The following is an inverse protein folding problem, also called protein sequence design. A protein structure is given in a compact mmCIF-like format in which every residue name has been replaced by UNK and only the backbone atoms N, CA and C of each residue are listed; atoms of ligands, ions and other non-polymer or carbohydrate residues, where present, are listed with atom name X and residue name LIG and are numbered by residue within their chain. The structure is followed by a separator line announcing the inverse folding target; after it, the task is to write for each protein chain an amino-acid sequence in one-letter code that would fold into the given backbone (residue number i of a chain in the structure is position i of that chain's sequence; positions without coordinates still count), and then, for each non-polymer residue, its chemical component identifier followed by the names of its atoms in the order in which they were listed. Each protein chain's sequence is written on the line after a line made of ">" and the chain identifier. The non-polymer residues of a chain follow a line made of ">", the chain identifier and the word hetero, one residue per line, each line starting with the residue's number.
data_IF_642755531446
#
_entry.id   IF_642755531446
#
_cell.length_a   1.000
_cell.length_b   1.000
_cell.length_c   1.000
_cell.angle_alpha   90.00
_cell.angle_beta   90.00
_cell.angle_gamma   90.00
#
_symmetry.space_group_name_H-M   'P 1'
#
loop_
_entity.id
_entity.type
_entity.pdbx_description
1 polymer ?
#
# COMPACT_ATOMS: atom_id res chain seq x y z
N UNK A 1 -29.94 -12.18 25.79
CA UNK A 1 -28.49 -11.47 25.60
C UNK A 1 -27.52 -12.36 25.27
N UNK A 2 -27.19 -13.53 25.91
CA UNK A 2 -25.67 -14.19 26.12
C UNK A 2 -25.64 -14.96 25.04
N UNK A 3 -26.67 -15.14 23.61
CA UNK A 3 -26.77 -15.82 22.50
C UNK A 3 -25.90 -14.95 21.22
N UNK A 4 -26.22 -13.72 21.20
CA UNK A 4 -25.39 -13.29 20.89
C UNK A 4 -23.83 -12.48 20.36
N UNK A 5 -23.22 -13.18 22.09
CA UNK A 5 -22.17 -12.51 22.69
C UNK A 5 -21.35 -13.39 22.14
N UNK A 6 -22.07 -14.83 22.54
CA UNK A 6 -20.95 -15.93 21.86
C UNK A 6 -21.23 -16.36 20.50
N UNK A 7 -22.02 -15.57 19.66
CA UNK A 7 -21.96 -15.70 18.24
C UNK A 7 -20.90 -14.96 18.03
N UNK A 8 -20.87 -13.59 18.92
CA UNK A 8 -19.78 -12.56 18.30
C UNK A 8 -18.28 -13.21 18.44
N UNK A 9 -18.28 -13.89 20.01
CA UNK A 9 -16.92 -14.64 19.81
C UNK A 9 -16.50 -15.87 18.74
N UNK A 10 -17.20 -16.70 18.40
CA UNK A 10 -17.02 -17.35 17.57
C UNK A 10 -16.69 -17.15 16.29
N UNK A 11 -17.52 -16.00 15.61
CA UNK A 11 -16.50 -15.48 14.46
C UNK A 11 -15.80 -14.76 14.74
N UNK A 12 -14.98 -14.10 15.52
CA UNK A 12 -13.31 -13.60 15.93
C UNK A 12 -12.46 -14.90 15.84
N UNK A 13 -12.75 -16.10 16.69
CA UNK A 13 -12.34 -17.15 16.70
C UNK A 13 -11.73 -17.59 15.24
N UNK A 14 -13.54 -17.78 13.91
CA UNK A 14 -13.04 -18.06 12.87
C UNK A 14 -12.51 -17.49 12.06
N UNK A 15 -12.41 -16.02 12.28
CA UNK A 15 -11.64 -14.55 11.55
C UNK A 15 -9.89 -15.31 12.01
N UNK A 16 -9.83 -15.67 13.11
CA UNK A 16 -8.69 -15.57 13.78
C UNK A 16 -7.81 -16.61 13.19
N UNK A 17 -8.59 -18.11 13.50
CA UNK A 17 -7.91 -19.05 12.54
C UNK A 17 -8.25 -19.45 11.11
N UNK A 18 -8.52 -18.47 10.76
CA UNK A 18 -8.50 -18.27 8.91
C UNK A 18 -7.09 -18.11 8.95
N UNK A 19 -6.55 -18.64 7.35
CA UNK A 19 -5.13 -18.48 6.77
C UNK A 19 -5.00 -17.24 7.03
N UNK A 20 -3.70 -16.41 7.41
CA UNK A 20 -3.72 -15.04 6.89
C UNK A 20 -2.95 -14.52 5.68
N UNK A 21 -3.61 -14.21 4.89
CA UNK A 21 -2.51 -14.16 3.69
C UNK A 21 -1.52 -13.49 4.19
N UNK A 22 -0.13 -13.80 4.20
CA UNK A 22 1.07 -12.79 4.28
C UNK A 22 0.98 -11.66 3.63
N UNK A 23 0.65 -10.47 3.93
CA UNK A 23 0.41 -9.23 2.76
C UNK A 23 1.36 -8.43 3.10
N UNK A 24 2.49 -8.94 3.95
CA UNK A 24 3.51 -8.01 4.60
C UNK A 24 4.44 -6.86 3.91
N UNK A 25 4.34 -7.58 2.49
CA UNK A 25 5.04 -7.14 1.13
C UNK A 25 3.97 -6.06 0.60
N UNK A 26 3.08 -5.94 0.80
CA UNK A 26 2.11 -5.05 -0.10
C UNK A 26 2.07 -4.40 0.99
N UNK A 27 2.11 -4.08 2.32
CA UNK A 27 2.32 -3.20 3.13
C UNK A 27 2.93 -2.29 3.16
N UNK A 28 4.42 -2.90 3.27
CA UNK A 28 6.25 -2.44 3.07
C UNK A 28 6.24 -1.69 2.04
N UNK A 29 5.49 -2.28 0.49
CA UNK A 29 5.65 -1.65 -0.68
C UNK A 29 5.20 -0.19 -0.68
N UNK A 30 3.61 -0.42 0.22
CA UNK A 30 2.74 0.87 0.16
C UNK A 30 3.44 2.17 1.29
N UNK A 31 4.19 1.60 2.24
CA UNK A 31 5.13 2.19 3.00
C UNK A 31 6.22 3.40 2.47
N UNK A 32 6.61 2.09 1.31
CA UNK A 32 8.14 2.89 0.73
C UNK A 32 7.48 3.36 -0.18
N UNK A 33 6.49 3.26 -1.13
CA UNK A 33 6.07 4.02 -2.11
C UNK A 33 5.52 5.27 -1.19
N UNK A 34 4.88 5.93 0.11
CA UNK A 34 4.44 7.08 0.71
C UNK A 34 6.05 7.49 1.05
N UNK A 35 7.05 7.02 1.62
CA UNK A 35 8.11 7.55 2.09
C UNK A 35 8.96 8.04 0.42
N UNK A 36 8.82 8.02 -0.44
CA UNK A 36 9.32 7.95 -2.01
C UNK A 36 9.27 9.60 -2.69
N UNK A 37 7.77 10.09 -1.95
CA UNK A 37 6.86 11.40 -1.88
C UNK A 37 7.67 12.24 -1.09
N UNK A 38 7.67 12.22 0.19
CA UNK A 38 8.69 12.87 1.30
C UNK A 38 10.09 12.87 0.71
N UNK A 39 10.42 11.87 0.39
CA UNK A 39 11.78 12.10 -0.34
C UNK A 39 12.06 12.92 -1.43
N UNK A 40 11.16 12.83 -2.44
CA UNK A 40 11.17 13.78 -3.17
C UNK A 40 11.16 15.06 -3.34
N UNK A 41 10.26 15.62 -2.06
CA UNK A 41 9.82 17.11 -1.46
C UNK A 41 11.20 17.65 -1.27
N UNK A 42 11.60 16.81 -0.08
CA UNK A 42 13.42 16.79 0.58
C UNK A 42 14.55 17.32 -0.62
N UNK A 43 14.10 16.42 -1.43
CA UNK A 43 15.25 16.64 -2.17
C UNK A 43 15.17 17.69 -3.73
N UNK A 44 14.12 18.36 -4.03
CA UNK A 44 13.47 18.75 -4.72
C UNK A 44 13.07 20.87 -3.92
N UNK A 45 13.04 20.45 -2.49
CA UNK A 45 13.44 21.96 -1.38
C UNK A 45 11.82 22.48 -1.37
N UNK A 46 10.84 21.60 -1.76
CA UNK A 46 9.11 22.11 -1.40
C UNK A 46 8.02 21.70 -2.22
N UNK A 47 6.58 21.60 -2.36
CA UNK A 47 6.10 20.94 -3.08
C UNK A 47 5.91 20.45 -4.39
N UNK A 48 5.60 19.08 -4.91
CA UNK A 48 6.05 18.19 -5.42
C UNK A 48 4.86 17.81 -6.57
N UNK A 49 4.42 17.30 -7.82
CA UNK A 49 3.64 17.58 -8.70
C UNK A 49 4.26 16.13 -9.48
N UNK A 50 3.34 14.97 -9.63
CA UNK A 50 3.56 13.74 -10.11
C UNK A 50 3.17 13.09 -10.99
N UNK A 51 4.26 12.56 -12.07
CA UNK A 51 3.96 12.21 -13.11
C UNK A 51 4.08 10.94 -13.32
N UNK A 52 2.71 10.28 -13.57
CA UNK A 52 3.23 8.64 -13.49
C UNK A 52 3.42 7.66 -15.12
N UNK A 53 4.41 7.19 -14.95
CA UNK A 53 4.24 6.30 -16.63
C UNK A 53 4.31 5.05 -16.22
N UNK A 54 3.16 4.56 -17.16
CA UNK A 54 3.28 2.42 -16.62
C UNK A 54 3.60 1.76 -18.06
N UNK A 55 4.21 1.05 -17.16
CA UNK A 55 4.50 -0.30 -19.02
C UNK A 55 4.39 -1.44 -18.16
N UNK A 56 3.85 -2.35 -19.01
CA UNK A 56 3.79 -3.93 -18.97
C UNK A 56 4.79 -4.58 -20.09
N UNK A 57 5.91 -4.78 -19.22
CA UNK A 57 7.25 -5.44 -19.95
C UNK A 57 6.38 -6.79 -20.85
N UNK A 58 7.29 -7.37 -21.58
CA UNK A 58 7.33 -8.50 -22.33
C UNK A 58 7.59 -9.70 -21.41
N UNK A 59 8.08 -10.10 -19.99
CA UNK A 59 8.01 -10.83 -19.22
C UNK A 59 7.13 -10.78 -17.88
N UNK A 60 5.80 -10.01 -18.30
CA UNK A 60 4.56 -9.75 -17.38
C UNK A 60 5.17 -8.90 -16.39
N UNK A 61 5.82 -8.33 -16.30
CA UNK A 61 5.93 -7.19 -15.20
C UNK A 61 5.69 -5.64 -15.52
N UNK A 62 3.95 -5.48 -14.77
CA UNK A 62 3.64 -4.51 -14.55
C UNK A 62 4.85 -3.09 -14.25
N UNK A 63 5.08 -2.03 -14.94
CA UNK A 63 5.64 -1.44 -13.88
C UNK A 63 4.82 -0.25 -14.13
N UNK A 64 5.41 1.06 -12.77
CA UNK A 64 5.00 2.27 -12.67
C UNK A 64 6.12 2.85 -12.09
N UNK A 65 6.72 4.02 -12.86
CA UNK A 65 7.02 4.48 -13.00
C UNK A 65 7.03 6.61 -12.39
N UNK A 66 7.34 6.43 -11.62
CA UNK A 66 6.71 7.94 -10.57
C UNK A 66 7.98 9.11 -11.11
N UNK A 67 7.96 10.62 -11.51
CA UNK A 67 8.54 11.55 -12.15
C UNK A 67 7.90 12.63 -11.12
N UNK A 68 9.07 13.22 -10.31
CA UNK A 68 7.83 13.95 -9.09
C UNK A 68 9.28 15.45 -9.85
N UNK A 69 8.68 16.87 -9.73
CA UNK A 69 9.04 18.07 -10.40
C UNK A 69 8.28 18.91 -9.60
N UNK A 70 9.23 20.04 -9.33
CA UNK A 70 8.69 21.19 -8.35
C UNK A 70 6.73 21.71 -9.04
N UNK A 71 6.42 21.62 -7.61
CA UNK A 71 4.87 22.35 -8.51
C UNK A 71 4.99 24.05 -8.60
N UNK A 72 4.35 24.79 -9.37
CA UNK A 72 4.53 25.99 -9.82
C UNK A 72 3.30 26.72 -8.77
#
# INVERSE_FOLDING_TARGET
>A
MAGRERDLTAIAQAVADSPKRDNSVYHKAMSEARQAFEAAEAAIGGPVEVTTKTKLKRNGQYVVKWIFRPAE
#
